data_IF_001558240163
#
_entry.id   IF_001558240163
#
_cell.length_a   1.000
_cell.length_b   1.000
_cell.length_c   1.000
_cell.angle_alpha   90.00
_cell.angle_beta   90.00
_cell.angle_gamma   90.00
#
_symmetry.space_group_name_H-M   'P 1'
#
loop_
_entity.id
_entity.type
_entity.pdbx_description
1 polymer ?
#
# COMPACT_ATOMS: atom_id res chain seq x y z
N UNK A 1 -12.69 77.07 -4.90
CA UNK A 1 -11.65 75.81 -4.14
C UNK A 1 -12.48 74.63 -4.42
N UNK A 2 -11.86 73.61 -5.31
CA UNK A 2 -12.63 72.20 -5.44
C UNK A 2 -11.75 71.14 -4.72
N UNK A 3 -12.24 70.61 -3.44
CA UNK A 3 -11.58 70.04 -2.77
C UNK A 3 -12.00 68.33 -2.92
N UNK A 4 -10.76 67.68 -3.12
CA UNK A 4 -11.27 65.75 -3.52
C UNK A 4 -10.63 65.55 -2.37
N UNK A 5 -11.48 64.76 -2.15
CA UNK A 5 -11.72 63.93 -1.19
C UNK A 5 -11.48 62.12 -1.60
N UNK A 6 -10.46 61.91 -2.07
CA UNK A 6 -9.57 60.25 -1.84
C UNK A 6 -10.37 59.59 -0.57
N UNK A 7 -10.73 58.52 -0.94
CA UNK A 7 -11.85 57.73 -0.28
C UNK A 7 -10.15 56.14 -0.61
N UNK A 8 -9.80 55.72 0.46
CA UNK A 8 -8.76 54.53 0.77
C UNK A 8 -9.94 53.44 1.11
N UNK A 9 -10.36 52.75 0.70
CA UNK A 9 -11.02 51.24 1.02
C UNK A 9 -10.04 50.57 1.48
N UNK A 10 -9.83 49.81 2.25
CA UNK A 10 -9.14 48.98 3.19
C UNK A 10 -9.48 47.47 3.41
N UNK A 11 -9.30 46.58 2.16
CA UNK A 11 -9.94 45.34 2.12
C UNK A 11 -9.29 44.35 3.12
N UNK A 12 -9.65 44.04 4.60
CA UNK A 12 -9.57 42.87 5.50
C UNK A 12 -9.51 41.73 4.78
N UNK A 13 -7.98 41.08 4.31
CA UNK A 13 -8.19 39.64 3.91
C UNK A 13 -7.93 39.12 5.13
N UNK A 14 -8.73 38.70 6.21
CA UNK A 14 -9.17 37.65 6.84
C UNK A 14 -8.53 36.13 6.45
N UNK A 15 -7.07 36.00 7.04
CA UNK A 15 -6.48 34.92 6.54
C UNK A 15 -7.31 33.55 7.50
N UNK A 16 -7.92 33.13 6.80
CA UNK A 16 -8.29 31.79 7.38
C UNK A 16 -7.60 30.68 7.51
N UNK A 17 -7.14 30.63 9.53
CA UNK A 17 -6.60 29.48 9.80
C UNK A 17 -6.58 28.39 9.16
N UNK A 18 -5.60 28.33 8.20
CA UNK A 18 -5.67 26.21 7.77
C UNK A 18 -5.40 25.65 9.17
N UNK A 19 -6.40 25.17 9.51
CA UNK A 19 -6.81 24.38 10.39
C UNK A 19 -5.78 22.85 9.90
N UNK A 20 -4.37 22.60 10.90
CA UNK A 20 -3.26 21.85 10.56
C UNK A 20 -4.50 20.95 10.51
N UNK A 21 -4.71 19.45 9.53
CA UNK A 21 -5.25 18.49 9.31
C UNK A 21 -4.39 17.65 10.52
N UNK A 22 -4.67 17.03 11.59
CA UNK A 22 -3.87 16.19 12.30
C UNK A 22 -3.68 14.87 11.90
N UNK A 23 -2.54 14.11 12.05
CA UNK A 23 -1.72 13.11 11.31
C UNK A 23 -2.99 11.75 12.17
N UNK A 24 -3.36 10.46 11.13
CA UNK A 24 -4.02 9.63 11.10
C UNK A 24 -2.56 8.78 12.15
N UNK A 25 -3.20 7.95 13.57
CA UNK A 25 -2.86 7.46 14.00
C UNK A 25 -2.01 6.40 13.63
N UNK A 26 -0.43 6.47 14.52
CA UNK A 26 0.17 5.36 13.89
C UNK A 26 -0.05 3.65 14.01
N UNK A 27 0.21 3.19 13.68
CA UNK A 27 -0.09 1.82 13.79
C UNK A 27 1.26 0.91 14.71
N UNK A 28 2.10 1.61 15.00
CA UNK A 28 3.42 1.58 16.18
C UNK A 28 2.83 1.97 17.74
N UNK A 29 1.97 2.85 17.13
CA UNK A 29 1.20 3.26 18.49
C UNK A 29 -0.19 2.92 18.89
N UNK A 30 -0.86 2.43 18.11
CA UNK A 30 -2.02 1.99 18.26
C UNK A 30 -2.00 0.62 18.62
N UNK A 31 -2.66 0.22 19.75
CA UNK A 31 -2.76 -1.67 20.65
C UNK A 31 -3.57 -2.38 19.08
N UNK A 32 -3.04 -3.23 18.83
CA UNK A 32 -3.78 -4.32 18.02
C UNK A 32 -4.48 -5.38 18.75
N UNK A 33 -5.31 -5.75 18.33
CA UNK A 33 -6.02 -6.87 18.41
C UNK A 33 -5.47 -8.26 17.55
N UNK A 34 -4.68 -9.31 18.96
CA UNK A 34 -3.90 -10.14 18.24
C UNK A 34 -5.24 -11.23 18.09
N UNK A 35 -5.55 -11.96 17.40
CA UNK A 35 -5.83 -12.76 16.86
C UNK A 35 -5.78 -14.20 17.36
N UNK A 36 -4.08 -14.54 16.83
CA UNK A 36 -3.37 -15.87 17.17
C UNK A 36 -1.56 -15.71 17.07
N UNK A 37 -1.25 -16.30 17.04
CA UNK A 37 0.23 -16.46 17.19
C UNK A 37 0.39 -17.83 16.62
N UNK A 38 1.34 -18.25 16.31
CA UNK A 38 1.76 -19.73 15.79
C UNK A 38 3.00 -19.66 15.48
N UNK A 39 3.68 -19.93 16.52
CA UNK A 39 5.72 -19.55 16.20
C UNK A 39 5.68 -17.84 15.97
N UNK A 40 6.36 -17.88 14.52
CA UNK A 40 6.82 -16.65 14.04
C UNK A 40 5.92 -16.45 13.47
N UNK A 41 4.54 -16.72 12.99
CA UNK A 41 3.28 -16.20 12.30
C UNK A 41 2.57 -15.38 13.49
N UNK A 42 2.16 -14.15 13.02
CA UNK A 42 1.37 -12.99 13.79
C UNK A 42 -0.11 -12.91 13.09
N UNK A 43 -0.85 -12.71 13.57
CA UNK A 43 -2.73 -12.93 13.25
C UNK A 43 -3.13 -11.42 14.18
N UNK A 44 -3.21 -10.39 13.34
CA UNK A 44 -4.04 -9.23 13.78
C UNK A 44 -4.53 -8.47 13.48
N UNK A 45 -5.19 -7.16 14.52
CA UNK A 45 -5.95 -6.20 13.44
C UNK A 45 -6.02 -5.25 14.32
N UNK A 46 -5.97 -3.61 13.98
CA UNK A 46 -6.18 -2.66 14.49
C UNK A 46 -7.65 -1.90 13.62
N UNK A 47 -7.75 -0.98 14.45
CA UNK A 47 -9.20 -0.21 14.26
C UNK A 47 -8.81 1.03 14.41
N UNK A 48 -8.81 2.04 13.14
CA UNK A 48 -8.52 3.44 13.48
C UNK A 48 -9.85 4.51 12.63
N UNK A 49 -9.86 5.95 13.26
CA UNK A 49 -10.31 6.21 12.06
C UNK A 49 -9.80 6.64 11.22
N UNK A 50 -10.90 6.84 10.43
CA UNK A 50 -11.05 7.18 8.89
C UNK A 50 -10.24 8.91 8.82
N UNK A 51 -9.66 8.42 8.16
CA UNK A 51 -8.70 10.20 7.57
C UNK A 51 -8.58 9.85 6.41
N UNK A 52 -8.37 11.19 5.77
CA UNK A 52 -8.09 11.58 4.49
C UNK A 52 -6.47 11.49 4.22
N UNK A 53 -5.46 11.38 5.17
CA UNK A 53 -4.03 11.02 4.90
C UNK A 53 -4.25 9.53 4.92
N UNK A 54 -5.14 8.86 4.86
CA UNK A 54 -4.79 7.11 5.14
C UNK A 54 -4.47 7.09 3.88
N UNK A 55 -5.05 7.70 2.78
CA UNK A 55 -5.16 7.12 1.25
C UNK A 55 -4.00 8.27 0.54
N UNK A 56 -3.31 9.23 1.48
CA UNK A 56 -2.62 10.22 0.61
C UNK A 56 -1.03 9.54 0.70
N UNK A 57 -0.06 10.31 -0.72
CA UNK A 57 1.45 10.10 -0.65
C UNK A 57 2.13 10.75 0.07
N UNK A 58 1.03 11.69 1.10
CA UNK A 58 2.34 12.51 2.00
C UNK A 58 2.30 11.78 3.24
N UNK A 59 3.65 11.02 3.40
CA UNK A 59 4.06 10.23 4.11
C UNK A 59 4.28 10.28 5.66
N UNK A 60 4.35 11.84 5.61
CA UNK A 60 5.02 12.32 7.20
C UNK A 60 6.28 11.37 7.51
N UNK A 61 6.40 11.30 8.50
CA UNK A 61 7.21 10.29 9.31
C UNK A 61 6.86 9.43 9.56
N UNK A 62 7.93 7.88 9.05
CA UNK A 62 7.81 6.16 9.12
C UNK A 62 8.92 5.70 9.18
N UNK A 63 9.35 5.70 9.98
CA UNK A 63 10.82 5.82 10.66
C UNK A 63 11.33 4.24 10.01
N UNK A 64 10.77 2.85 10.09
CA UNK A 64 11.65 1.89 9.65
C UNK A 64 11.05 1.93 8.04
N UNK A 65 10.72 2.12 7.68
CA UNK A 65 10.51 2.67 6.23
C UNK A 65 11.96 3.42 5.46
N UNK A 66 11.68 4.68 6.16
CA UNK A 66 13.45 5.70 6.06
C UNK A 66 14.01 4.69 6.09
N UNK A 67 14.39 4.18 7.10
CA UNK A 67 15.50 3.36 7.31
C UNK A 67 15.89 2.08 6.89
N UNK A 68 14.90 1.87 5.85
CA UNK A 68 14.78 0.87 4.80
C UNK A 68 15.18 1.33 3.47
N UNK A 69 15.25 2.59 2.84
CA UNK A 69 15.09 3.44 2.35
C UNK A 69 16.26 3.75 2.19
N UNK A 70 17.22 4.27 3.26
CA UNK A 70 18.36 4.66 3.27
C UNK A 70 19.58 3.60 3.37
N UNK A 71 19.07 1.82 3.40
CA UNK A 71 19.73 0.66 3.75
C UNK A 71 19.82 0.60 2.15
N UNK A 72 18.85 0.84 1.34
CA UNK A 72 18.79 0.43 0.00
C UNK A 72 19.82 1.57 -0.87
N UNK A 73 19.93 2.63 -0.35
CA UNK A 73 20.30 3.82 -1.30
C UNK A 73 22.11 3.10 -0.94
N UNK A 74 22.47 2.76 0.08
CA UNK A 74 23.96 2.59 1.14
C UNK A 74 24.05 1.03 0.02
N UNK A 75 23.22 0.38 0.10
CA UNK A 75 23.77 -1.24 -0.64
C UNK A 75 24.46 -1.04 -2.22
N UNK A 76 23.10 -0.17 -2.98
CA UNK A 76 23.04 -0.17 -4.35
C UNK A 76 23.69 1.21 -4.85
N UNK A 77 23.98 2.38 -4.37
CA UNK A 77 24.49 3.55 -4.24
C UNK A 77 23.00 4.08 -4.92
N UNK A 78 23.12 5.61 -4.88
CA UNK A 78 22.26 6.59 -5.53
C UNK A 78 21.69 6.31 -6.99
N UNK A 79 22.45 5.76 -7.99
CA UNK A 79 22.70 5.60 -9.31
C UNK A 79 22.04 4.40 -9.64
N UNK A 80 22.32 3.47 -9.06
CA UNK A 80 21.40 2.05 -9.24
C UNK A 80 20.15 2.26 -8.54
N UNK A 81 20.19 2.46 -7.60
CA UNK A 81 18.71 2.54 -7.23
C UNK A 81 17.86 3.70 -7.64
N UNK A 82 18.10 4.85 -8.35
CA UNK A 82 17.32 5.57 -8.93
C UNK A 82 16.78 4.96 -10.40
N UNK A 83 17.95 4.50 -11.00
CA UNK A 83 17.19 3.19 -12.33
C UNK A 83 16.40 2.51 -11.54
N UNK A 84 16.66 1.07 -11.14
CA UNK A 84 15.49 0.47 -10.41
C UNK A 84 14.38 1.23 -10.15
N UNK A 85 14.55 2.13 -9.19
CA UNK A 85 13.19 2.96 -8.91
C UNK A 85 12.42 3.80 -10.05
N UNK A 86 12.96 4.04 -11.09
CA UNK A 86 12.57 4.55 -12.24
C UNK A 86 12.22 3.28 -13.24
N UNK A 87 12.74 2.29 -13.35
CA UNK A 87 12.09 1.28 -13.81
C UNK A 87 10.91 0.51 -13.38
N UNK A 88 10.70 0.30 -11.89
CA UNK A 88 9.75 -0.39 -11.25
C UNK A 88 8.48 0.73 -11.18
N UNK A 89 8.75 2.17 -10.87
CA UNK A 89 7.75 3.33 -11.11
C UNK A 89 7.56 3.59 -12.16
N UNK A 90 7.86 2.81 -13.45
CA UNK A 90 7.48 3.38 -14.71
C UNK A 90 6.22 2.82 -15.69
N UNK A 91 5.42 3.34 -16.33
CA UNK A 91 4.42 2.98 -17.07
C UNK A 91 4.19 3.59 -18.36
N UNK A 92 4.03 2.74 -19.46
CA UNK A 92 3.68 3.71 -20.77
C UNK A 92 4.32 3.39 -22.28
N UNK A 93 4.93 2.57 -22.03
CA UNK A 93 5.65 2.06 -23.47
C UNK A 93 5.66 0.80 -23.67
N UNK A 94 4.38 0.38 -24.78
CA UNK A 94 4.35 -1.00 -24.98
C UNK A 94 5.22 -0.79 -26.29
N UNK A 95 5.88 -2.04 -26.51
CA UNK A 95 6.45 -2.44 -27.44
C UNK A 95 4.99 -3.32 -28.06
N UNK A 96 4.53 -2.18 -29.82
CA UNK A 96 3.19 -2.63 -30.55
C UNK A 96 3.24 -4.27 -30.95
N UNK A 97 4.43 -4.65 -31.17
CA UNK A 97 5.08 -5.83 -32.14
C UNK A 97 4.88 -7.46 -31.59
N UNK A 98 4.35 -7.13 -30.27
CA UNK A 98 4.17 -8.53 -29.29
C UNK A 98 2.75 -8.50 -28.43
N UNK A 99 1.57 -8.37 -28.44
CA UNK A 99 0.55 -7.79 -27.41
C UNK A 99 0.02 -9.48 -27.04
N UNK A 100 0.68 -10.47 -27.55
CA UNK A 100 0.08 -12.09 -27.45
C UNK A 100 0.85 -12.87 -26.08
N UNK A 101 2.35 -12.23 -26.00
CA UNK A 101 3.33 -13.05 -25.49
C UNK A 101 3.50 -12.27 -24.10
N UNK A 102 2.88 -11.06 -23.84
CA UNK A 102 3.30 -10.42 -22.43
C UNK A 102 3.00 -11.30 -21.02
N UNK A 103 4.43 -11.45 -19.96
CA UNK A 103 4.23 -11.45 -18.74
C UNK A 103 3.36 -10.56 -17.71
N UNK A 104 2.99 -11.16 -16.61
CA UNK A 104 2.18 -10.25 -15.77
C UNK A 104 2.83 -9.11 -15.34
N UNK A 105 4.28 -8.71 -15.50
CA UNK A 105 5.28 -7.66 -15.56
C UNK A 105 5.00 -6.36 -16.79
N UNK A 106 5.16 -7.08 -17.98
CA UNK A 106 4.97 -6.18 -19.23
C UNK A 106 3.66 -6.06 -19.12
N UNK A 107 2.33 -6.73 -18.72
CA UNK A 107 0.96 -6.23 -18.53
C UNK A 107 0.68 -5.34 -17.52
N UNK A 108 1.50 -4.84 -16.27
CA UNK A 108 1.33 -3.52 -15.72
C UNK A 108 2.11 -2.66 -15.93
N UNK A 109 3.26 -2.99 -16.72
CA UNK A 109 4.44 -1.93 -16.85
C UNK A 109 3.97 -0.91 -18.09
N UNK A 110 3.34 -1.91 -18.99
CA UNK A 110 2.61 -1.02 -20.17
C UNK A 110 1.16 -0.30 -19.81
N UNK A 111 0.62 -0.39 -18.78
CA UNK A 111 -0.47 0.05 -17.88
C UNK A 111 -1.51 -0.56 -18.68
N UNK A 112 -1.50 -1.39 -19.27
CA UNK A 112 -2.83 -2.49 -19.65
C UNK A 112 -3.25 -2.71 -18.53
N UNK A 113 -2.61 -3.61 -17.25
CA UNK A 113 -3.70 -3.87 -16.19
C UNK A 113 -3.08 -3.15 -15.22
N UNK A 114 -4.04 -2.58 -14.49
CA UNK A 114 -3.63 -2.12 -13.34
C UNK A 114 -2.82 -0.36 -13.53
N UNK A 115 -2.62 0.17 -12.10
CA UNK A 115 -1.91 1.45 -12.24
C UNK A 115 -0.66 1.32 -11.55
N UNK A 116 0.63 1.65 -11.55
CA UNK A 116 1.43 2.07 -10.68
C UNK A 116 1.58 3.29 -10.20
N UNK A 117 1.38 3.36 -8.53
CA UNK A 117 1.55 5.06 -8.04
C UNK A 117 2.52 4.93 -6.88
N UNK A 118 2.73 6.27 -6.54
CA UNK A 118 3.61 6.37 -5.37
C UNK A 118 2.66 5.58 -4.04
N UNK A 119 3.32 5.16 -3.40
CA UNK A 119 2.76 4.53 -1.73
C UNK A 119 1.86 5.57 -1.28
N UNK A 120 0.85 5.15 -0.67
CA UNK A 120 -0.04 5.63 0.39
C UNK A 120 0.31 5.45 1.63
N UNK A 121 0.18 6.41 2.70
CA UNK A 121 0.20 6.38 4.00
C UNK A 121 -0.06 4.88 4.74
N UNK A 122 -1.43 5.13 4.56
CA UNK A 122 -1.53 3.76 4.95
C UNK A 122 -1.04 2.29 4.80
N UNK A 123 -0.54 2.03 3.61
CA UNK A 123 0.30 1.38 2.94
C UNK A 123 1.71 1.03 3.82
N UNK A 124 2.21 2.58 3.56
CA UNK A 124 3.74 2.80 4.06
C UNK A 124 4.15 2.25 5.80
N UNK A 125 2.04 2.77 6.75
CA UNK A 125 2.68 2.20 8.28
C UNK A 125 2.32 0.56 8.07
N UNK A 126 1.64 -0.10 7.36
CA UNK A 126 1.54 -1.76 7.72
C UNK A 126 2.69 -2.25 6.93
N UNK A 127 3.38 -1.17 6.14
CA UNK A 127 5.31 -2.17 5.87
C UNK A 127 5.84 -1.88 6.69
N UNK A 128 5.80 -0.44 7.51
CA UNK A 128 6.56 -0.19 8.70
C UNK A 128 6.53 -0.57 9.86
N UNK A 129 5.05 -1.14 10.25
CA UNK A 129 4.95 -2.09 11.18
C UNK A 129 5.61 -3.55 10.96
N UNK A 130 5.81 -4.19 9.70
CA UNK A 130 6.81 -5.36 9.54
C UNK A 130 7.87 -5.21 9.58
N UNK A 131 8.68 -4.07 8.93
CA UNK A 131 10.00 -3.25 8.72
C UNK A 131 10.34 -3.49 10.27
N UNK A 132 9.56 -2.79 11.37
CA UNK A 132 10.07 -2.98 12.79
C UNK A 132 10.49 -4.47 13.20
N UNK A 133 9.13 -5.36 12.76
CA UNK A 133 9.22 -6.98 12.98
C UNK A 133 10.76 -7.67 12.12
N UNK A 134 10.46 -7.38 11.22
CA UNK A 134 11.61 -8.07 10.10
C UNK A 134 12.32 -6.88 9.21
N UNK A 135 13.66 -6.37 9.27
CA UNK A 135 14.03 -5.18 8.32
C UNK A 135 14.20 -6.64 6.49
N UNK A 136 13.60 -6.03 5.70
CA UNK A 136 13.70 -6.66 4.54
C UNK A 136 14.73 -6.81 3.79
N UNK A 137 15.69 -6.19 4.25
CA UNK A 137 17.06 -6.10 3.37
C UNK A 137 18.26 -7.53 3.93
N UNK A 138 17.72 -7.51 5.27
CA UNK A 138 18.53 -8.62 6.32
C UNK A 138 17.76 -9.85 6.09
N UNK A 139 16.21 -9.74 6.23
CA UNK A 139 15.01 -11.07 6.39
C UNK A 139 13.94 -10.33 5.91
N UNK A 140 14.62 -10.84 4.28
CA UNK A 140 13.09 -10.75 3.60
C UNK A 140 11.84 -11.08 3.84
N UNK A 141 10.67 -10.82 3.86
CA UNK A 141 9.32 -11.47 4.55
C UNK A 141 8.14 -10.63 4.18
N UNK A 142 7.20 -11.09 3.85
CA UNK A 142 6.11 -10.71 3.09
C UNK A 142 4.55 -10.87 4.33
N UNK A 143 4.06 -9.84 3.74
CA UNK A 143 2.78 -9.89 4.67
C UNK A 143 0.88 -10.06 4.10
N UNK A 144 -0.17 -10.57 4.34
CA UNK A 144 -1.00 -10.01 4.07
C UNK A 144 -1.66 -8.63 4.72
N UNK A 145 -2.21 -8.11 4.17
CA UNK A 145 -3.19 -6.92 4.75
C UNK A 145 -4.68 -6.39 4.47
N UNK A 146 -5.54 -6.95 4.77
CA UNK A 146 -7.22 -6.62 4.28
C UNK A 146 -7.42 -5.45 5.17
N UNK A 147 -7.62 -4.59 4.45
CA UNK A 147 -8.17 -3.22 4.77
C UNK A 147 -9.76 -3.23 4.80
N UNK A 148 -10.71 -3.03 5.30
CA UNK A 148 -11.61 -2.87 5.36
C UNK A 148 -12.22 -1.31 6.38
N UNK A 149 -13.44 -1.16 5.51
CA UNK A 149 -13.87 0.29 5.92
C UNK A 149 -15.17 0.23 5.88
N UNK A 150 -15.92 0.86 7.46
CA UNK A 150 -17.29 1.08 8.01
C UNK A 150 -17.57 2.41 7.82
N UNK A 151 -18.15 3.02 6.68
CA UNK A 151 -19.06 4.20 6.53
C UNK A 151 -19.67 4.58 7.14
N UNK A 152 -20.77 4.39 8.02
CA UNK A 152 -21.49 4.76 8.91
C UNK A 152 -20.48 4.95 10.32
N UNK A 153 -19.62 4.27 10.88
CA UNK A 153 -18.64 4.85 11.84
C UNK A 153 -17.46 5.40 11.76
N UNK A 154 -17.08 5.68 10.19
CA UNK A 154 -16.16 6.34 9.95
C UNK A 154 -14.98 5.38 10.31
N UNK A 155 -14.68 4.12 10.08
CA UNK A 155 -13.72 3.58 10.89
C UNK A 155 -13.23 2.70 9.50
N UNK A 156 -12.12 2.21 10.08
CA UNK A 156 -10.64 1.33 9.03
C UNK A 156 -10.75 0.49 10.09
N UNK A 157 -10.42 -0.98 9.53
CA UNK A 157 -9.59 -1.92 10.17
C UNK A 157 -8.90 -2.87 9.09
N UNK A 158 -8.08 -3.11 9.74
CA UNK A 158 -6.57 -3.46 9.32
C UNK A 158 -6.40 -4.65 9.61
N UNK A 159 -6.70 -5.66 9.24
CA UNK A 159 -5.99 -7.42 9.31
C UNK A 159 -4.85 -7.49 8.85
N UNK A 160 -3.81 -7.87 9.70
CA UNK A 160 -2.72 -8.39 9.15
C UNK A 160 -1.95 -9.50 9.74
N UNK A 161 -1.39 -10.17 8.72
CA UNK A 161 -0.98 -11.40 8.93
C UNK A 161 0.49 -11.78 8.51
N UNK A 162 1.73 -12.02 9.01
CA UNK A 162 3.24 -12.06 8.81
C UNK A 162 3.92 -13.08 9.43
N UNK A 163 4.75 -13.61 8.81
CA UNK A 163 5.95 -14.73 10.21
C UNK A 163 7.07 -14.28 9.68
N UNK A 164 7.98 -14.77 10.18
CA UNK A 164 9.79 -14.86 9.42
C UNK A 164 9.79 -15.56 8.29
N UNK A 165 9.13 -15.77 7.37
CA UNK A 165 9.03 -16.54 5.88
C UNK A 165 9.55 -15.65 4.99
N UNK A 166 9.70 -15.99 3.85
CA UNK A 166 9.73 -14.84 2.61
C UNK A 166 8.47 -15.49 1.85
N UNK A 167 7.41 -16.02 1.98
CA UNK A 167 5.78 -15.93 2.02
C UNK A 167 4.98 -15.47 3.12
N UNK A 168 4.19 -14.99 2.85
CA UNK A 168 2.54 -14.77 3.74
C UNK A 168 1.91 -16.08 4.83
N UNK A 169 2.34 -15.70 5.97
CA UNK A 169 1.02 -17.18 6.39
C UNK A 169 -0.32 -17.17 6.10
N UNK A 170 -0.68 -18.20 5.42
CA UNK A 170 -2.24 -18.49 5.47
C UNK A 170 -3.02 -17.53 6.23
N UNK A 171 -4.07 -17.03 5.89
CA UNK A 171 -4.72 -16.08 6.57
C UNK A 171 -5.77 -16.39 7.46
N UNK A 172 -5.85 -17.77 7.66
CA UNK A 172 -6.74 -18.68 8.59
C UNK A 172 -7.77 -17.90 9.72
N UNK A 173 -6.93 -17.63 10.85
CA UNK A 173 -7.26 -17.02 11.59
C UNK A 173 -8.11 -15.35 11.34
N UNK A 174 -7.65 -14.92 10.57
CA UNK A 174 -8.34 -13.24 9.71
C UNK A 174 -9.40 -14.03 9.20
N UNK A 175 -9.86 -14.96 8.77
CA UNK A 175 -11.00 -14.72 7.74
C UNK A 175 -12.58 -15.20 8.06
N UNK A 176 -12.67 -15.81 9.40
CA UNK A 176 -13.66 -15.62 9.94
C UNK A 176 -13.78 -14.10 10.77
N UNK A 177 -12.76 -13.71 11.38
CA UNK A 177 -13.05 -12.00 12.08
C UNK A 177 -13.64 -10.94 10.78
N UNK A 178 -12.92 -11.08 10.10
CA UNK A 178 -13.56 -10.68 8.26
C UNK A 178 -14.68 -10.75 7.70
N UNK A 179 -15.46 -11.81 7.96
CA UNK A 179 -16.13 -12.45 7.58
C UNK A 179 -17.13 -12.08 8.55
N UNK A 180 -17.08 -11.86 9.59
CA UNK A 180 -18.23 -11.52 10.99
C UNK A 180 -18.16 -10.22 10.22
N UNK A 181 -16.54 -9.30 10.44
CA UNK A 181 -17.10 -8.06 9.97
C UNK A 181 -17.92 -7.39 8.86
N UNK A 182 -17.26 -8.63 7.55
CA UNK A 182 -18.65 -7.87 6.49
C UNK A 182 -20.05 -8.08 6.68
N UNK A 183 -20.48 -8.95 7.49
CA UNK A 183 -21.96 -9.21 7.84
C UNK A 183 -22.48 -7.74 9.09
N UNK A 184 -21.56 -7.46 9.90
CA UNK A 184 -21.70 -6.13 10.48
C UNK A 184 -21.80 -5.03 9.82
N UNK A 185 -21.74 -4.73 8.20
CA UNK A 185 -21.84 -3.96 7.83
C UNK A 185 -20.46 -3.18 6.83
N UNK A 186 -19.40 -3.75 7.72
CA UNK A 186 -17.97 -3.60 6.83
C UNK A 186 -17.77 -3.88 5.44
N UNK A 187 -16.91 -3.06 4.53
CA UNK A 187 -16.73 -3.34 3.51
C UNK A 187 -15.01 -3.41 2.98
N UNK A 188 -14.91 -5.01 2.59
CA UNK A 188 -13.14 -5.01 1.90
C UNK A 188 -12.98 -4.10 1.39
N UNK A 189 -12.35 -3.13 1.57
CA UNK A 189 -11.60 -1.89 0.27
C UNK A 189 -10.24 -2.44 -0.67
N UNK A 190 -9.55 -3.41 0.44
CA UNK A 190 -8.24 -3.42 -0.51
C UNK A 190 -7.81 -4.58 0.44
N UNK A 191 -7.19 -5.47 -0.20
CA UNK A 191 -6.10 -6.20 0.16
C UNK A 191 -4.52 -6.12 -0.39
N UNK A 192 -3.64 -5.81 0.65
CA UNK A 192 -2.35 -5.71 0.33
C UNK A 192 -1.34 -6.55 1.12
N UNK A 193 0.10 -6.55 -0.25
CA UNK A 193 1.02 -7.47 0.25
C UNK A 193 2.35 -6.34 -0.61
N UNK A 194 3.68 -6.69 0.43
CA UNK A 194 4.40 -6.43 -0.46
C UNK A 194 5.33 -7.49 -1.09
N UNK A 195 6.32 -6.81 -2.23
CA UNK A 195 7.72 -7.41 -2.75
C UNK A 195 8.26 -7.15 -2.15
N UNK A 196 9.72 -8.38 -2.32
CA UNK A 196 10.97 -8.22 -2.41
C UNK A 196 11.44 -8.34 -3.57
N UNK A 197 12.56 -8.43 -3.94
CA UNK A 197 14.03 -8.99 -4.54
C UNK A 197 14.71 -9.67 -4.02
N UNK A 198 15.30 -10.62 -4.41
CA UNK A 198 16.81 -10.61 -3.56
C UNK A 198 18.11 -10.35 -4.35
N UNK A 199 19.34 -10.17 -3.41
CA UNK A 199 19.98 -9.05 -4.00
C UNK A 199 20.84 -9.67 -5.69
N UNK A 200 20.77 -10.31 -5.77
CA UNK A 200 21.04 -10.35 -7.17
C UNK A 200 19.99 -9.40 -8.37
N UNK A 201 18.43 -9.58 -7.38
CA UNK A 201 17.69 -8.76 -8.67
C UNK A 201 17.25 -7.20 -8.31
N UNK A 202 18.51 -6.26 -7.51
CA UNK A 202 18.76 -5.27 -6.96
C UNK A 202 17.52 -5.08 -5.90
N UNK A 203 17.08 -5.63 -4.85
CA UNK A 203 16.60 -5.51 -3.32
C UNK A 203 15.23 -4.78 -3.55
N UNK A 204 14.63 -4.35 -4.94
CA UNK A 204 13.60 -3.97 -4.96
C UNK A 204 12.37 -4.62 -5.80
N UNK A 205 10.63 -4.90 -4.79
CA UNK A 205 10.54 -6.09 -5.29
C UNK A 205 9.88 -5.63 -6.62
N UNK A 206 9.67 -6.41 -7.76
CA UNK A 206 8.97 -6.35 -9.10
C UNK A 206 7.47 -6.04 -8.90
N UNK A 207 6.74 -5.12 -9.36
CA UNK A 207 5.44 -4.50 -9.41
C UNK A 207 4.48 -5.23 -9.99
N UNK A 208 4.50 -6.29 -10.10
CA UNK A 208 3.51 -7.02 -10.88
C UNK A 208 3.34 -8.74 -10.47
N UNK A 209 1.85 -8.88 -10.00
CA UNK A 209 1.49 -10.11 -9.50
C UNK A 209 2.04 -11.30 -10.05
N UNK A 210 2.21 -12.29 -9.34
CA UNK A 210 2.70 -13.32 -9.68
C UNK A 210 1.33 -14.13 -10.12
N UNK A 211 1.13 -15.41 -10.58
CA UNK A 211 -0.07 -16.54 -11.25
C UNK A 211 -0.68 -16.77 -9.76
N UNK A 212 0.44 -16.81 -8.41
CA UNK A 212 -0.21 -17.38 -7.57
C UNK A 212 -1.38 -15.94 -6.66
N UNK A 213 -0.85 -14.85 -6.65
CA UNK A 213 -1.32 -13.89 -6.68
C UNK A 213 -2.51 -13.45 -6.79
N UNK A 214 -2.25 -13.33 -8.47
CA UNK A 214 -3.33 -13.22 -9.24
C UNK A 214 -4.56 -14.46 -9.08
N UNK A 215 -4.00 -15.78 -8.57
CA UNK A 215 -5.42 -16.73 -8.20
C UNK A 215 -5.58 -16.23 -7.19
N UNK A 216 -5.32 -16.06 -5.84
CA UNK A 216 -5.35 -15.23 -4.55
C UNK A 216 -6.40 -14.24 -4.78
N UNK A 217 -6.31 -13.36 -5.77
CA UNK A 217 -6.97 -12.08 -5.94
C UNK A 217 -8.23 -12.72 -6.38
N UNK A 218 -8.41 -13.59 -6.96
CA UNK A 218 -9.94 -14.04 -7.72
C UNK A 218 -10.75 -14.20 -6.54
N UNK A 219 -10.02 -15.38 -5.51
CA UNK A 219 -10.80 -16.18 -4.30
C UNK A 219 -11.41 -15.10 -3.73
N UNK A 220 -10.08 -13.68 -3.97
CA UNK A 220 -10.93 -13.12 -2.66
C UNK A 220 -11.92 -12.10 -3.00
N UNK A 221 -11.87 -12.12 -4.69
CA UNK A 221 -13.04 -11.11 -5.38
C UNK A 221 -14.20 -11.98 -4.98
N UNK A 222 -14.24 -13.38 -5.22
CA UNK A 222 -15.32 -13.96 -5.32
C UNK A 222 -16.13 -14.12 -4.26
N UNK A 223 -15.09 -14.65 -2.94
CA UNK A 223 -15.57 -14.34 -1.13
C UNK A 223 -16.11 -13.56 -0.93
N UNK A 224 -14.96 -12.13 -0.89
CA UNK A 224 -15.37 -10.91 0.12
C UNK A 224 -15.91 -9.95 -1.00
N UNK A 225 -15.99 -10.14 -2.31
CA UNK A 225 -16.22 -8.65 -3.24
C UNK A 225 -15.06 -7.41 -3.23
N UNK A 226 -13.86 -7.95 -2.74
CA UNK A 226 -12.55 -7.22 -3.11
C UNK A 226 -12.96 -5.97 -4.61
N UNK A 227 -12.34 -5.34 -4.56
CA UNK A 227 -12.20 -3.78 -5.29
C UNK A 227 -11.39 -3.63 -6.16
N UNK A 228 -9.98 -3.75 -5.24
CA UNK A 228 -8.60 -3.52 -5.85
C UNK A 228 -7.80 -4.28 -4.92
N UNK A 229 -6.48 -5.26 -5.39
CA UNK A 229 -5.65 -5.77 -4.97
C UNK A 229 -4.57 -4.71 -5.03
N UNK A 230 -3.45 -4.57 -3.89
CA UNK A 230 -2.11 -3.36 -4.06
C UNK A 230 -1.22 -4.36 -3.85
N UNK A 231 -0.15 -4.03 -3.76
CA UNK A 231 1.06 -5.08 -4.32
C UNK A 231 2.26 -3.38 -3.66
N UNK A 232 3.44 -3.75 -2.99
CA UNK A 232 3.71 -2.81 -2.34
C UNK A 232 5.27 -3.03 -2.16
N UNK A 233 6.60 -2.34 -2.91
CA UNK A 233 7.88 -2.23 -2.34
C UNK A 233 8.43 -1.27 -1.46
N UNK A 234 7.58 -0.80 -0.84
CA UNK A 234 7.97 0.33 -0.07
C UNK A 234 8.36 1.39 -0.63
N UNK A 235 8.01 1.61 -2.21
CA UNK A 235 8.52 3.12 -2.78
C UNK A 235 6.81 3.29 -3.74
N UNK A 236 7.00 2.69 -4.22
CA UNK A 236 5.70 2.47 -5.02
C UNK A 236 4.66 1.25 -4.45
N UNK A 237 3.73 1.60 -5.09
CA UNK A 237 2.25 0.12 -5.19
C UNK A 237 1.68 0.63 -6.54
N UNK A 238 1.67 -0.75 -6.92
CA UNK A 238 0.77 -1.51 -8.21
C UNK A 238 -0.86 -1.62 -7.98
N UNK A 239 -1.58 -1.10 -8.10
CA UNK A 239 -3.08 -1.34 -8.01
C UNK A 239 -3.94 -1.90 -9.36
N UNK A 240 -4.20 -2.64 -8.57
CA UNK A 240 -5.16 -3.86 -9.47
C UNK A 240 -5.86 -3.76 -9.13
N UNK A 241 -7.22 -3.66 -10.15
CA UNK A 241 -8.67 -3.49 -10.37
C UNK A 241 -9.10 -5.08 -10.76
N UNK A 242 -10.55 -5.24 -9.99
CA UNK A 242 -10.98 -6.78 -9.36
C UNK A 242 -11.24 -6.92 -11.17
N UNK A 243 -11.69 -5.71 -11.94
CA UNK A 243 -11.74 -6.38 -13.26
C UNK A 243 -10.91 -7.33 -13.81
N UNK A 244 -9.48 -6.93 -13.70
CA UNK A 244 -8.36 -7.53 -14.06
C UNK A 244 -7.58 -9.07 -14.11
N UNK A 245 -8.47 -9.30 -12.74
CA UNK A 245 -7.73 -10.24 -12.05
C UNK A 245 -7.92 -11.68 -12.97
N UNK A 246 -8.96 -11.62 -13.76
CA UNK A 246 -8.99 -12.96 -15.02
C UNK A 246 -7.59 -12.88 -15.97
N UNK A 247 -7.59 -11.13 -16.35
CA UNK A 247 -6.15 -11.17 -17.22
C UNK A 247 -4.77 -11.88 -17.03
N UNK A 248 -4.55 -12.13 -15.64
CA UNK A 248 -3.15 -12.46 -15.28
C UNK A 248 -3.12 -13.91 -15.22
N UNK A 249 -2.15 -14.22 -16.25
CA UNK A 249 -1.93 -15.57 -16.73
C UNK A 249 -1.00 -16.38 -17.09
N UNK A 250 0.43 -15.62 -16.52
CA UNK A 250 1.70 -16.19 -16.56
C UNK A 250 2.76 -15.46 -15.49
N UNK A 251 3.57 -16.81 -15.49
CA UNK A 251 4.83 -15.37 -14.55
C UNK A 251 6.01 -14.89 -15.19
#
# INVERSE_FOLDING_TARGET
>A
MRCLSFLLLFLFWEGGAYAQIEAPASLLETPATVLAEDGPALFQYWEIGQHPRLWSAELGDVPALRAYRDSLALVLGEGMLAQVLQFESSQGHPDPSQPDTMDNYALVHTGRLGRIRAIHWLEAEILNYQLTRYPLLGHPTEFHGFIAVHNASSRVRIYFAASDQPWPPKPGPIIPHLEQALTEGWRLRYHLHNHYDPPNENFVGAMAPSLADAQYFKALRDRFALKDALITNGFTTVVLPAATFADFFSH
#
